data_IF_368651114992
#
_entry.id   IF_368651114992
#
_cell.length_a   1.000
_cell.length_b   1.000
_cell.length_c   1.000
_cell.angle_alpha   90.00
_cell.angle_beta   90.00
_cell.angle_gamma   90.00
#
_symmetry.space_group_name_H-M   'P 1'
#
loop_
_entity.id
_entity.type
_entity.pdbx_description
1 polymer ?
#
# COMPACT_ATOMS: atom_id res chain seq x y z
N UNK A 1 -23.36 18.85 -7.94
CA UNK A 1 -22.04 19.07 -7.73
C UNK A 1 -21.91 19.91 -6.63
N UNK A 2 -21.12 18.60 -5.87
CA UNK A 2 -21.16 18.91 -4.85
C UNK A 2 -18.85 18.99 -4.75
N UNK A 3 -18.49 19.76 -4.30
CA UNK A 3 -17.28 20.56 -3.82
C UNK A 3 -16.98 19.70 -2.33
N UNK A 4 -16.36 18.85 -2.54
CA UNK A 4 -15.78 18.39 -1.68
C UNK A 4 -14.23 19.47 -0.98
N UNK A 5 -14.69 20.16 0.09
CA UNK A 5 -13.69 21.20 1.05
C UNK A 5 -13.19 20.05 2.01
N UNK A 6 -12.12 19.71 1.89
CA UNK A 6 -11.15 18.94 3.24
C UNK A 6 -10.68 20.17 3.64
N UNK A 7 -10.86 20.41 5.28
CA UNK A 7 -10.72 21.15 6.11
C UNK A 7 -9.76 20.36 6.99
N UNK A 8 -8.37 20.79 6.85
CA UNK A 8 -7.07 19.98 8.19
C UNK A 8 -6.29 19.87 7.96
N UNK A 9 -6.00 19.67 6.40
CA UNK A 9 -5.01 20.31 6.16
C UNK A 9 -4.55 21.70 5.67
N UNK A 10 -3.90 22.35 7.01
CA UNK A 10 -3.00 23.34 6.46
C UNK A 10 -2.22 22.74 4.84
N UNK A 11 -3.14 23.46 4.17
CA UNK A 11 -2.39 23.28 3.09
C UNK A 11 -0.78 23.77 2.30
N UNK A 12 -0.39 22.53 3.09
CA UNK A 12 1.23 22.59 2.95
C UNK A 12 1.18 22.35 1.16
N UNK A 13 1.66 23.14 0.42
CA UNK A 13 1.55 23.94 -0.88
C UNK A 13 2.47 22.97 -1.56
N UNK A 14 1.63 21.71 -2.06
CA UNK A 14 1.75 20.73 -3.05
C UNK A 14 1.75 21.26 -4.04
N UNK A 15 1.24 22.59 -4.28
CA UNK A 15 0.88 23.73 -5.38
C UNK A 15 2.27 24.58 -5.35
N UNK A 16 2.81 24.82 -4.37
CA UNK A 16 3.98 26.08 -4.37
C UNK A 16 4.94 25.31 -4.59
N UNK A 17 5.11 23.91 -4.12
CA UNK A 17 6.76 23.56 -4.51
C UNK A 17 6.75 23.68 -5.97
N UNK A 18 8.07 23.84 -6.62
CA UNK A 18 8.29 23.56 -7.74
C UNK A 18 8.14 22.21 -8.62
N UNK A 19 7.57 22.21 -9.71
CA UNK A 19 7.57 20.92 -10.52
C UNK A 19 8.07 19.82 -10.03
N UNK A 20 7.02 18.91 -9.43
CA UNK A 20 7.60 17.54 -8.49
C UNK A 20 8.73 16.87 -9.81
N UNK A 21 8.92 17.12 -10.55
CA UNK A 21 10.17 17.00 -11.64
C UNK A 21 10.73 17.57 -11.81
N UNK A 22 11.04 19.19 -11.61
CA UNK A 22 11.96 19.78 -11.54
C UNK A 22 12.72 19.72 -9.85
N UNK A 23 11.68 19.50 -8.95
CA UNK A 23 12.48 18.95 -7.67
C UNK A 23 13.35 17.70 -7.37
N UNK A 24 12.80 16.81 -8.42
CA UNK A 24 13.41 15.21 -8.16
C UNK A 24 15.07 15.23 -9.15
N UNK A 25 14.50 16.49 -10.60
CA UNK A 25 15.48 16.64 -10.83
C UNK A 25 17.09 17.14 -10.46
N UNK A 26 16.77 18.55 -9.75
CA UNK A 26 17.76 19.50 -9.21
C UNK A 26 18.04 18.64 -7.97
N UNK A 27 17.49 17.80 -6.87
CA UNK A 27 18.25 17.68 -5.89
C UNK A 27 18.82 16.19 -5.99
N UNK A 28 18.45 15.57 -6.80
CA UNK A 28 18.85 13.76 -6.88
C UNK A 28 19.70 13.51 -8.45
N UNK A 29 19.74 14.42 -9.27
CA UNK A 29 20.77 14.17 -10.38
C UNK A 29 20.57 13.05 -11.48
N UNK A 30 18.67 13.11 -11.20
CA UNK A 30 18.02 12.20 -12.38
C UNK A 30 17.90 12.72 -13.56
N UNK A 31 18.47 11.70 -14.85
CA UNK A 31 18.28 12.37 -16.04
C UNK A 31 17.89 11.00 -16.29
N UNK A 32 17.33 11.34 -18.04
CA UNK A 32 16.54 10.22 -18.94
C UNK A 32 18.06 9.46 -18.98
N UNK A 33 18.80 9.26 -18.76
CA UNK A 33 20.15 8.07 -19.10
C UNK A 33 20.47 7.99 -18.37
N UNK A 34 20.63 7.67 -17.07
CA UNK A 34 20.84 6.20 -16.05
C UNK A 34 19.29 5.32 -16.27
N UNK A 35 19.58 4.61 -16.47
CA UNK A 35 19.38 2.64 -16.14
C UNK A 35 18.22 3.34 -17.08
N UNK A 36 18.33 2.39 -18.48
CA UNK A 36 16.86 2.39 -18.88
C UNK A 36 15.22 3.11 -18.48
N UNK A 37 15.35 4.03 -18.51
CA UNK A 37 14.06 4.79 -17.82
C UNK A 37 12.69 3.55 -18.04
N UNK A 38 11.86 3.47 -17.07
CA UNK A 38 10.33 2.84 -17.22
C UNK A 38 9.78 4.24 -18.25
N UNK A 39 8.67 3.67 -19.20
CA UNK A 39 8.30 4.12 -20.04
C UNK A 39 7.25 5.04 -19.27
N UNK A 40 7.16 6.55 -18.79
CA UNK A 40 6.46 6.75 -17.71
C UNK A 40 5.02 7.33 -18.19
N UNK A 41 4.80 7.49 -19.67
CA UNK A 41 3.79 7.94 -20.32
C UNK A 41 2.79 6.55 -20.30
N UNK A 42 3.23 5.13 -20.54
CA UNK A 42 2.89 3.82 -19.90
C UNK A 42 2.26 3.41 -18.72
N UNK A 43 2.77 4.09 -17.88
CA UNK A 43 3.00 3.97 -16.70
C UNK A 43 1.92 4.62 -15.91
N UNK A 44 1.91 6.24 -16.45
CA UNK A 44 0.85 6.82 -16.06
C UNK A 44 -0.21 6.73 -16.73
N UNK A 45 -1.03 5.85 -17.71
CA UNK A 45 -2.05 4.87 -17.90
C UNK A 45 -2.64 4.20 -17.14
N UNK A 46 -1.85 3.68 -16.15
CA UNK A 46 -1.93 2.31 -15.31
C UNK A 46 -2.31 3.17 -13.72
N UNK A 47 -1.31 3.96 -13.46
CA UNK A 47 -1.50 3.93 -12.06
C UNK A 47 -1.58 5.86 -12.09
N UNK A 48 -1.53 6.66 -12.62
CA UNK A 48 -1.45 7.90 -12.65
C UNK A 48 0.01 8.63 -12.71
N UNK A 49 -0.02 10.19 -13.28
CA UNK A 49 1.16 10.65 -13.58
C UNK A 49 2.40 10.87 -12.59
N UNK A 50 1.46 11.29 -11.51
CA UNK A 50 2.41 11.37 -9.92
C UNK A 50 3.14 10.26 -9.42
N UNK A 51 2.12 9.21 -9.21
CA UNK A 51 2.58 7.71 -8.65
C UNK A 51 3.77 7.86 -9.66
N UNK A 52 3.60 7.32 -10.97
CA UNK A 52 5.03 7.14 -11.75
C UNK A 52 5.96 7.81 -11.78
N UNK A 53 6.01 8.92 -11.86
CA UNK A 53 7.40 10.15 -11.93
C UNK A 53 8.24 9.78 -10.16
N UNK A 54 7.13 9.46 -8.97
CA UNK A 54 7.75 9.02 -7.65
C UNK A 54 8.28 7.58 -8.13
N UNK A 55 7.56 6.87 -8.55
CA UNK A 55 8.49 5.22 -8.77
C UNK A 55 9.55 5.13 -9.34
N UNK A 56 9.52 6.51 -10.77
CA UNK A 56 10.81 6.03 -11.42
C UNK A 56 12.03 6.86 -11.17
N UNK A 57 11.89 7.88 -9.92
CA UNK A 57 12.31 8.93 -9.22
C UNK A 57 13.43 7.83 -8.17
N UNK A 58 12.40 6.74 -7.56
CA UNK A 58 12.81 5.83 -6.47
C UNK A 58 13.84 4.97 -7.36
N UNK A 59 13.36 4.29 -8.54
CA UNK A 59 14.04 2.89 -9.24
C UNK A 59 15.50 4.23 -9.59
N UNK A 60 15.95 5.29 -9.69
CA UNK A 60 17.19 6.32 -10.18
C UNK A 60 17.87 6.57 -9.06
N UNK A 61 17.58 6.85 -7.95
CA UNK A 61 17.92 7.50 -6.98
C UNK A 61 18.62 6.24 -5.84
N UNK A 62 17.74 5.23 -6.36
CA UNK A 62 18.28 4.32 -5.03
C UNK A 62 18.55 3.18 -5.58
N UNK A 63 20.06 3.07 -5.22
CA UNK A 63 21.17 1.63 -5.78
C UNK A 63 20.88 0.71 -5.68
N UNK A 64 19.68 -0.32 -4.49
CA UNK A 64 19.52 -1.02 -4.07
C UNK A 64 18.11 -1.26 -4.33
N UNK A 65 17.26 -0.59 -5.21
CA UNK A 65 16.36 -0.27 -5.78
C UNK A 65 16.26 -1.29 -7.02
N UNK A 66 15.90 -2.82 -7.55
CA UNK A 66 15.63 -3.07 -9.06
C UNK A 66 14.67 -3.18 -9.68
N UNK A 67 14.96 -3.05 -10.98
CA UNK A 67 14.14 -2.63 -12.08
C UNK A 67 12.77 -3.97 -11.72
N UNK A 68 12.88 -4.96 -11.90
CA UNK A 68 12.14 -6.05 -11.21
C UNK A 68 11.27 -5.95 -10.33
N UNK A 69 11.85 -5.31 -8.78
CA UNK A 69 10.93 -4.90 -7.86
C UNK A 69 10.06 -4.34 -7.75
N UNK A 70 10.61 -2.99 -9.23
CA UNK A 70 9.24 -1.69 -9.01
C UNK A 70 8.16 -2.30 -10.40
N UNK A 71 8.68 -3.17 -11.43
CA UNK A 71 7.87 -3.77 -11.89
C UNK A 71 7.10 -4.45 -11.34
N UNK A 72 7.08 -5.34 -10.34
CA UNK A 72 6.07 -6.16 -9.72
C UNK A 72 5.85 -5.01 -9.04
N UNK A 73 5.94 -4.24 -7.83
CA UNK A 73 5.41 -3.61 -7.15
C UNK A 73 4.12 -2.56 -8.14
N UNK A 74 4.18 -2.49 -9.54
CA UNK A 74 3.70 -1.14 -10.50
C UNK A 74 2.33 -2.23 -10.60
N UNK A 75 2.56 -3.86 -10.63
CA UNK A 75 1.37 -4.69 -10.68
C UNK A 75 0.94 -4.87 -9.61
N UNK A 76 1.26 -5.03 -8.72
CA UNK A 76 0.26 -5.06 -7.31
C UNK A 76 -0.24 -3.63 -7.01
N UNK A 77 0.54 -2.65 -7.41
CA UNK A 77 -0.62 -1.60 -6.74
C UNK A 77 -1.59 -1.20 -7.78
N UNK A 78 -1.48 -1.66 -9.33
CA UNK A 78 -2.35 -1.36 -10.55
C UNK A 78 -3.48 -2.54 -9.90
N UNK A 79 -2.91 -3.94 -9.29
CA UNK A 79 -4.05 -5.04 -9.39
C UNK A 79 -4.76 -4.43 -8.37
N UNK A 80 -4.01 -3.91 -7.15
CA UNK A 80 -4.80 -3.77 -6.02
C UNK A 80 -6.06 -2.22 -6.31
N UNK A 81 -5.16 -1.55 -7.01
CA UNK A 81 -6.27 -0.26 -7.56
C UNK A 81 -6.93 -0.69 -8.30
N UNK A 82 -7.07 -1.71 -9.09
CA UNK A 82 -8.09 -2.26 -10.09
C UNK A 82 -8.46 -0.68 -11.22
N UNK A 83 -9.41 -0.27 -11.09
CA UNK A 83 -9.91 0.72 -12.32
C UNK A 83 -10.33 1.76 -11.36
N UNK A 84 -9.86 2.28 -10.06
CA UNK A 84 -9.81 3.67 -9.01
C UNK A 84 -8.32 3.94 -9.36
N UNK A 85 -8.16 5.03 -9.35
CA UNK A 85 -6.98 6.08 -9.74
C UNK A 85 -6.18 5.96 -8.32
N UNK A 86 -4.67 6.00 -8.33
CA UNK A 86 -4.25 5.95 -7.58
C UNK A 86 -3.67 7.60 -6.95
N UNK A 87 -3.52 8.00 -6.12
CA UNK A 87 -2.94 9.29 -5.90
C UNK A 87 -2.27 9.12 -4.61
N UNK A 88 -1.54 10.40 -4.28
CA UNK A 88 -0.55 10.56 -3.66
C UNK A 88 -0.55 11.04 -2.42
N UNK A 89 -0.46 10.23 -1.33
CA UNK A 89 -1.16 10.72 0.00
C UNK A 89 -0.29 11.32 0.98
N UNK A 90 0.86 10.86 0.65
CA UNK A 90 2.41 11.65 1.56
C UNK A 90 3.19 12.01 0.84
N UNK A 91 4.63 12.62 1.25
CA UNK A 91 5.53 13.00 0.38
C UNK A 91 6.01 13.72 1.27
N UNK A 92 7.30 13.10 1.66
CA UNK A 92 8.25 13.26 3.07
C UNK A 92 9.53 13.52 2.73
N UNK A 93 10.62 14.56 2.72
CA UNK A 93 11.53 15.62 2.24
C UNK A 93 12.07 15.33 3.83
N UNK A 94 11.84 15.01 5.04
CA UNK A 94 12.53 15.77 5.94
C UNK A 94 13.84 15.29 6.20
N UNK A 95 13.99 15.27 7.85
CA UNK A 95 15.49 15.21 8.40
C UNK A 95 15.64 13.50 8.76
N UNK A 96 14.59 12.97 8.80
CA UNK A 96 14.35 11.21 9.33
C UNK A 96 14.43 10.40 7.96
N UNK A 97 14.83 10.91 6.80
CA UNK A 97 14.43 10.29 5.58
C UNK A 97 15.51 8.89 5.47
N UNK A 98 15.30 7.92 5.56
CA UNK A 98 16.10 6.85 5.26
C UNK A 98 16.55 6.53 3.68
N UNK A 99 16.27 7.54 2.95
CA UNK A 99 16.24 7.46 1.44
C UNK A 99 16.12 9.13 0.99
N UNK A 100 16.43 9.20 -0.28
CA UNK A 100 16.00 10.79 -0.76
C UNK A 100 14.93 11.13 -0.78
N UNK A 101 13.37 10.71 -0.53
CA UNK A 101 12.65 10.79 -0.18
C UNK A 101 11.80 9.94 0.06
N UNK A 102 10.76 9.73 1.16
CA UNK A 102 9.42 8.46 1.68
C UNK A 102 8.13 9.33 0.65
N UNK A 103 7.47 8.35 -0.04
CA UNK A 103 6.26 8.47 0.14
C UNK A 103 4.64 7.75 0.25
N UNK A 104 3.91 7.89 0.25
CA UNK A 104 2.65 7.05 0.64
C UNK A 104 1.72 7.19 -0.60
N UNK A 105 1.42 5.87 -1.33
CA UNK A 105 -0.05 6.23 -2.14
C UNK A 105 -1.10 5.70 -1.41
N UNK A 106 -2.34 6.25 -2.07
CA UNK A 106 -3.54 5.80 -1.77
C UNK A 106 -4.42 5.49 -2.64
N UNK A 107 -5.70 4.89 -2.99
CA UNK A 107 -6.61 4.52 -3.64
C UNK A 107 -8.28 3.80 -2.82
N UNK A 108 -9.00 3.92 -3.12
CA UNK A 108 -9.99 3.30 -2.87
C UNK A 108 -9.88 1.67 -3.26
N UNK A 109 -9.12 1.32 -4.42
CA UNK A 109 -9.07 0.32 -4.78
C UNK A 109 -10.36 -0.91 -5.62
N UNK A 110 -10.04 -2.07 -5.73
CA UNK A 110 -11.17 -2.85 -6.09
C UNK A 110 -12.28 -3.34 -4.81
N UNK A 111 -12.20 -3.02 -4.15
CA UNK A 111 -13.37 -3.63 -2.88
C UNK A 111 -14.28 -2.33 -2.71
N UNK A 112 -14.05 -1.13 -3.67
CA UNK A 112 -14.24 -0.03 -3.41
C UNK A 112 -16.29 0.04 -3.60
N UNK A 113 -16.54 -0.92 -5.01
CA UNK A 113 -17.75 -0.82 -5.06
C UNK A 113 -18.64 -1.90 -5.03
N UNK A 114 -18.01 -3.30 -4.05
CA UNK A 114 -18.48 -4.37 -2.86
C UNK A 114 -18.78 -3.61 -1.74
N UNK A 115 -17.88 -2.71 -1.29
CA UNK A 115 -18.38 -2.24 0.10
C UNK A 115 -19.47 -1.18 0.10
N UNK A 116 -20.21 -0.66 -1.20
CA UNK A 116 -21.26 0.57 -1.33
C UNK A 116 -22.28 -0.19 -1.11
N UNK A 117 -22.88 -1.12 -1.36
CA UNK A 117 -23.62 -2.29 -1.35
C UNK A 117 -24.24 -2.00 0.58
N UNK A 118 -22.90 -2.62 0.94
CA UNK A 118 -22.99 -2.67 2.70
C UNK A 118 -23.10 -1.33 3.39
N UNK A 119 -22.12 -0.51 2.75
CA UNK A 119 -22.49 0.92 3.25
C UNK A 119 -24.00 0.78 3.44
N UNK A 120 -24.92 1.01 2.32
CA UNK A 120 -26.25 1.42 2.02
C UNK A 120 -27.35 0.27 3.10
N UNK A 121 -26.98 -0.90 3.35
CA UNK A 121 -27.28 -1.73 4.29
C UNK A 121 -26.80 -1.49 5.52
N UNK A 122 -26.03 -0.84 6.32
CA UNK A 122 -25.57 -0.17 7.62
C UNK A 122 -26.33 0.99 7.72
N UNK A 123 -26.88 1.85 6.92
CA UNK A 123 -27.51 3.03 6.56
C UNK A 123 -26.39 4.23 7.02
N UNK A 124 -25.53 3.99 5.97
CA UNK A 124 -24.15 4.80 6.71
C UNK A 124 -23.95 5.34 5.07
N UNK A 125 -25.16 5.34 4.16
CA UNK A 125 -25.05 5.78 2.74
C UNK A 125 -24.26 7.41 2.79
N UNK A 126 -22.97 7.32 1.85
CA UNK A 126 -22.00 8.29 1.67
C UNK A 126 -21.13 8.53 2.80
N UNK A 127 -21.32 7.92 4.11
CA UNK A 127 -20.46 8.30 5.07
C UNK A 127 -19.46 6.95 5.50
N UNK A 128 -19.30 6.59 4.93
CA UNK A 128 -18.30 5.63 5.44
C UNK A 128 -17.33 4.89 3.62
N UNK A 129 -16.16 5.13 3.39
CA UNK A 129 -15.29 4.26 2.49
C UNK A 129 -14.11 3.64 2.74
N UNK A 130 -13.69 2.34 1.90
CA UNK A 130 -12.38 1.50 1.91
C UNK A 130 -11.35 2.63 1.25
N UNK A 131 -10.19 2.51 1.91
CA UNK A 131 -8.96 2.78 1.19
C UNK A 131 -8.04 1.79 1.68
N UNK A 132 -7.26 1.83 0.66
CA UNK A 132 -6.08 0.97 0.80
C UNK A 132 -4.62 2.02 0.23
N UNK A 133 -3.68 2.00 1.64
CA UNK A 133 -2.28 2.59 1.73
C UNK A 133 -1.30 1.89 1.57
N UNK A 134 -0.49 2.26 0.55
CA UNK A 134 0.88 1.93 -0.16
C UNK A 134 1.96 2.43 0.73
N UNK A 135 2.56 1.83 1.26
CA UNK A 135 4.06 2.56 1.57
C UNK A 135 4.89 1.66 1.03
N UNK A 136 5.86 1.85 -0.02
CA UNK A 136 6.58 1.42 -0.40
C UNK A 136 7.91 1.51 0.14
N UNK A 137 8.65 0.61 -0.08
CA UNK A 137 9.95 -0.05 0.75
C UNK A 137 10.17 0.58 2.36
N UNK A 138 8.84 0.45 3.20
CA UNK A 138 8.54 0.00 3.61
C UNK A 138 9.63 -0.29 5.30
N UNK A 139 10.20 0.81 6.26
CA UNK A 139 10.91 0.20 7.39
C UNK A 139 10.42 0.19 8.52
N UNK A 140 10.84 -0.72 9.14
CA UNK A 140 9.83 -1.37 10.39
C UNK A 140 11.17 -1.69 11.41
N UNK A 141 11.23 -0.77 12.40
CA UNK A 141 12.11 -0.78 13.34
C UNK A 141 11.55 -2.07 13.84
N UNK A 142 12.71 -2.92 14.49
CA UNK A 142 12.88 -3.86 15.08
C UNK A 142 12.02 -3.72 17.07
N UNK A 143 13.04 -3.09 17.49
CA UNK A 143 12.38 -2.78 18.25
C UNK A 143 10.39 -2.40 18.54
N UNK A 144 10.06 -2.15 17.26
CA UNK A 144 8.22 -2.15 17.40
C UNK A 144 8.05 -3.45 17.26
N UNK A 145 8.34 -4.71 16.90
CA UNK A 145 7.91 -6.06 16.42
C UNK A 145 7.78 -7.34 17.16
N UNK A 146 8.60 -6.84 18.68
CA UNK A 146 7.71 -7.50 19.72
C UNK A 146 7.99 -6.96 21.45
N UNK A 147 7.59 -7.59 22.25
CA UNK A 147 8.46 -6.91 23.85
C UNK A 147 9.62 -6.94 24.13
N UNK A 148 10.51 -6.85 23.47
CA UNK A 148 11.76 -7.07 23.04
C UNK A 148 12.73 -5.88 22.60
N UNK A 149 12.70 -4.96 23.88
CA UNK A 149 13.58 -3.41 23.94
C UNK A 149 15.28 -4.08 23.46
N UNK A 150 15.77 -4.76 23.28
CA UNK A 150 16.99 -5.22 23.20
C UNK A 150 17.55 -5.66 21.83
N UNK A 151 16.20 -5.84 20.81
CA UNK A 151 16.57 -5.53 19.40
C UNK A 151 16.59 -4.48 18.72
N UNK A 152 18.04 -4.17 18.24
CA UNK A 152 18.84 -2.67 17.73
C UNK A 152 18.71 -3.02 16.17
N UNK A 153 18.27 -1.74 15.01
CA UNK A 153 18.08 -1.71 14.36
C UNK A 153 16.71 -1.97 13.34
N UNK A 154 16.31 -2.31 11.94
CA UNK A 154 15.53 -2.29 11.01
C UNK A 154 15.28 -3.03 10.53
N UNK A 155 14.06 -3.51 9.41
CA UNK A 155 13.90 -4.20 8.36
C UNK A 155 13.12 -3.37 7.37
N UNK A 156 13.58 -3.41 6.44
CA UNK A 156 13.56 -2.96 5.57
C UNK A 156 12.62 -3.94 4.02
N UNK A 157 10.98 -3.62 4.26
CA UNK A 157 10.53 -4.15 3.63
C UNK A 157 10.15 -3.85 2.07
N UNK A 158 9.50 -4.50 1.06
CA UNK A 158 9.43 -4.33 -0.08
C UNK A 158 8.41 -3.18 -0.44
N UNK A 159 7.61 -3.69 -0.06
CA UNK A 159 5.88 -3.03 0.08
C UNK A 159 5.21 -3.42 1.06
N UNK A 160 4.66 -2.28 1.76
CA UNK A 160 3.21 -2.73 2.83
C UNK A 160 2.04 -2.06 2.25
N UNK A 161 0.91 -2.79 2.44
CA UNK A 161 -0.61 -2.53 2.10
C UNK A 161 -1.30 -2.36 3.29
N UNK A 162 -1.85 -1.30 3.96
CA UNK A 162 -2.68 -1.31 4.70
C UNK A 162 -4.05 -0.76 4.41
N UNK A 163 -4.96 -1.94 4.38
CA UNK A 163 -6.63 -1.05 4.25
C UNK A 163 -7.54 -0.79 5.59
N UNK A 164 -8.01 0.53 5.16
CA UNK A 164 -9.06 0.69 6.24
C UNK A 164 -10.39 1.31 5.68
N UNK A 165 -11.47 1.35 6.96
CA UNK A 165 -12.45 2.04 6.53
C UNK A 165 -12.18 3.36 6.96
N UNK A 166 -12.80 4.29 6.56
CA UNK A 166 -12.72 5.59 6.78
C UNK A 166 -14.23 6.14 6.97
N UNK A 167 -15.02 6.33 8.01
CA UNK A 167 -15.89 6.72 8.45
C UNK A 167 -16.05 8.50 8.65
N UNK A 168 -17.42 9.09 7.72
CA UNK A 168 -17.00 10.27 7.71
C UNK A 168 -18.43 10.74 8.93
N UNK A 169 -18.49 11.19 9.84
CA UNK A 169 -19.39 11.94 11.02
C UNK A 169 -19.82 13.03 10.12
N UNK A 170 -21.46 12.75 10.29
CA UNK A 170 -22.18 13.81 9.97
C UNK A 170 -22.36 14.52 11.22
N UNK A 171 -21.27 15.06 12.29
CA UNK A 171 -21.58 16.21 13.65
C UNK A 171 -22.28 17.40 12.93
N UNK A 172 -23.39 17.42 14.00
CA UNK A 172 -24.25 19.05 13.75
C UNK A 172 -23.07 19.95 14.58
N UNK A 173 -22.23 19.96 15.16
CA UNK A 173 -21.06 20.93 15.27
C UNK A 173 -19.81 20.69 14.30
N UNK A 174 -19.93 21.62 13.74
CA UNK A 174 -19.08 21.97 12.40
C UNK A 174 -17.66 21.72 12.68
N UNK A 175 -17.64 21.66 14.24
CA UNK A 175 -16.30 21.58 14.49
C UNK A 175 -15.38 19.98 14.46
N UNK A 176 -14.75 19.99 13.29
CA UNK A 176 -13.53 19.41 12.90
C UNK A 176 -13.30 18.23 13.82
N UNK A 177 -13.86 17.03 13.88
CA UNK A 177 -13.70 15.67 14.16
C UNK A 177 -12.50 15.12 13.30
N UNK A 178 -11.58 14.68 12.82
CA UNK A 178 -11.20 14.05 12.09
C UNK A 178 -11.78 12.34 11.71
N UNK A 179 -12.04 12.15 10.77
CA UNK A 179 -13.00 10.71 10.20
C UNK A 179 -12.06 10.04 10.92
N UNK A 180 -12.98 9.30 11.60
CA UNK A 180 -12.88 7.82 12.11
C UNK A 180 -12.70 6.80 11.22
N UNK A 181 -10.84 6.18 11.18
CA UNK A 181 -10.51 5.45 10.74
C UNK A 181 -10.17 3.56 11.32
N UNK A 182 -10.88 2.62 10.88
CA UNK A 182 -11.37 1.05 11.62
C UNK A 182 -10.15 1.11 10.31
N UNK A 183 -8.48 0.14 11.29
CA UNK A 183 -7.99 -0.18 10.65
C UNK A 183 -8.67 -1.76 10.17
N UNK A 184 -8.59 -2.73 9.09
CA UNK A 184 -9.19 -3.75 8.11
C UNK A 184 -7.97 -4.92 8.28
N UNK A 185 -6.59 -4.30 7.87
CA UNK A 185 -5.90 -5.36 7.80
C UNK A 185 -4.68 -4.85 7.02
N UNK A 186 -3.56 -5.12 7.29
CA UNK A 186 -2.45 -5.22 6.73
C UNK A 186 -1.48 -6.40 5.75
N UNK A 187 -0.60 -6.21 5.04
CA UNK A 187 -0.14 -6.90 3.98
C UNK A 187 1.10 -6.51 3.73
N UNK A 188 2.09 -7.10 3.90
CA UNK A 188 3.35 -7.23 3.35
C UNK A 188 3.78 -7.81 2.07
N UNK A 189 4.62 -6.98 1.30
CA UNK A 189 4.88 -7.95 0.02
C UNK A 189 6.16 -7.54 -0.21
N UNK A 190 6.69 -8.82 -0.89
CA UNK A 190 8.31 -9.04 -1.12
C UNK A 190 8.63 -9.48 -2.09
N UNK A 191 9.70 -9.07 -3.15
CA UNK A 191 9.93 -9.32 -4.55
C UNK A 191 11.40 -9.74 -4.55
N UNK A 192 11.39 -11.32 -4.25
CA UNK A 192 12.40 -12.37 -3.95
C UNK A 192 13.04 -12.28 -5.17
N UNK A 193 14.45 -11.96 -5.77
CA UNK A 193 15.14 -12.42 -7.20
C UNK A 193 15.92 -13.19 -6.88
N UNK A 194 16.24 -13.60 -8.52
CA UNK A 194 17.08 -14.86 -8.71
C UNK A 194 18.30 -15.18 -7.72
N UNK A 195 18.89 -14.75 -6.78
CA UNK A 195 20.37 -14.44 -6.06
C UNK A 195 20.01 -14.81 -4.27
N UNK A 196 19.51 -15.80 -3.97
CA UNK A 196 20.65 -15.94 -2.42
C UNK A 196 20.96 -17.14 -2.44
N UNK A 197 22.48 -16.41 -1.95
CA UNK A 197 23.28 -17.25 -2.32
C UNK A 197 24.58 -17.57 -1.07
N UNK A 198 23.72 -17.34 0.08
CA UNK A 198 23.70 -18.00 1.37
C UNK A 198 22.75 -18.41 2.41
N UNK A 199 23.10 -20.10 2.53
CA UNK A 199 21.89 -20.30 3.66
C UNK A 199 21.87 -19.86 4.76
N UNK A 200 22.62 -18.85 5.20
CA UNK A 200 22.23 -18.25 5.96
C UNK A 200 21.37 -16.57 6.34
N UNK A 201 20.38 -16.85 4.95
CA UNK A 201 20.04 -15.40 5.06
C UNK A 201 17.99 -15.71 5.10
N UNK A 202 18.19 -17.53 4.62
CA UNK A 202 16.46 -17.92 4.98
C UNK A 202 16.44 -18.15 6.53
N UNK A 203 17.23 -18.33 7.28
CA UNK A 203 17.04 -18.55 8.16
C UNK A 203 16.47 -16.59 9.35
N UNK A 204 17.32 -15.95 8.46
CA UNK A 204 16.94 -14.37 9.05
C UNK A 204 15.57 -14.11 8.55
N UNK A 205 15.15 -15.04 7.24
CA UNK A 205 14.14 -13.82 6.34
C UNK A 205 12.83 -14.55 6.63
N UNK A 206 12.86 -15.52 7.46
CA UNK A 206 11.67 -16.91 8.52
C UNK A 206 11.35 -15.89 9.84
N UNK A 207 13.03 -15.36 10.46
CA UNK A 207 12.15 -14.70 11.66
C UNK A 207 12.13 -13.54 11.55
N UNK A 208 12.25 -12.58 10.06
CA UNK A 208 11.90 -11.71 9.79
C UNK A 208 11.00 -11.71 9.50
N UNK A 209 10.06 -12.48 8.98
CA UNK A 209 8.56 -12.62 8.54
C UNK A 209 7.66 -12.87 9.45
N UNK A 210 8.57 -13.96 10.72
CA UNK A 210 7.67 -13.82 12.04
C UNK A 210 7.38 -13.19 12.67
N UNK A 211 8.38 -11.70 13.24
CA UNK A 211 8.28 -10.92 13.57
C UNK A 211 7.39 -10.06 12.80
N UNK A 212 7.39 -9.90 11.77
CA UNK A 212 6.19 -8.90 10.98
C UNK A 212 5.09 -9.01 10.92
N UNK A 213 4.77 -10.58 11.18
CA UNK A 213 3.34 -11.23 11.44
C UNK A 213 2.81 -11.12 12.77
N UNK A 214 3.94 -11.02 13.54
CA UNK A 214 3.60 -10.85 15.20
C UNK A 214 2.83 -9.68 15.00
N UNK A 215 3.30 -8.29 14.28
CA UNK A 215 2.69 -7.39 14.42
C UNK A 215 0.90 -6.73 13.74
N UNK A 216 0.43 -7.88 13.07
CA UNK A 216 -0.59 -8.17 12.73
C UNK A 216 -0.35 -8.29 10.89
N UNK A 217 0.68 -7.88 10.18
CA UNK A 217 0.53 -8.31 9.05
C UNK A 217 0.91 -9.24 8.22
N UNK A 218 -0.01 -9.72 7.00
CA UNK A 218 0.77 -10.99 6.35
C UNK A 218 1.58 -10.79 5.41
N UNK A 219 2.30 -11.81 4.91
CA UNK A 219 3.91 -11.40 4.32
C UNK A 219 3.19 -12.21 3.05
N UNK A 220 3.66 -11.91 1.94
CA UNK A 220 3.48 -12.63 0.72
C UNK A 220 4.68 -12.03 -0.26
N UNK A 221 5.04 -13.20 -0.89
CA UNK A 221 6.25 -13.26 -1.52
C UNK A 221 6.39 -13.37 -2.83
N UNK A 222 6.80 -12.79 -3.86
CA UNK A 222 6.29 -12.77 -5.11
C UNK A 222 7.90 -13.49 -5.35
N UNK A 223 8.31 -14.42 -5.55
CA UNK A 223 9.64 -15.04 -5.79
C UNK A 223 9.64 -15.25 -7.54
N UNK A 224 10.73 -14.69 -8.32
CA UNK A 224 11.23 -15.01 -9.56
C UNK A 224 10.90 -15.93 -10.23
N UNK A 225 10.37 -16.68 -10.89
CA UNK A 225 10.45 -17.80 -11.38
C UNK A 225 11.59 -18.12 -12.31
N UNK A 226 11.50 -19.55 -12.50
CA UNK A 226 12.89 -20.38 -13.01
C UNK A 226 12.78 -19.85 -14.32
N UNK A 227 13.94 -19.29 -14.71
CA UNK A 227 14.10 -18.62 -16.37
C UNK A 227 14.47 -19.97 -17.04
N UNK A 228 13.81 -20.24 -18.15
CA UNK A 228 13.94 -20.72 -18.57
C UNK A 228 14.85 -20.62 -20.12
N UNK A 229 15.63 -21.55 -20.45
CA UNK A 229 17.00 -20.91 -21.49
C UNK A 229 16.64 -21.35 -22.67
N UNK A 230 16.82 -20.95 -23.86
CA UNK A 230 16.74 -21.47 -25.16
C UNK A 230 16.16 -20.51 -26.33
N UNK A 231 15.89 -20.85 -27.37
CA UNK A 231 14.89 -20.17 -28.16
C UNK A 231 13.33 -20.36 -27.92
N UNK A 232 12.64 -19.04 -27.77
CA UNK A 232 11.17 -19.21 -26.85
C UNK A 232 11.45 -18.64 -25.45
N UNK A 233 12.41 -18.69 -24.99
CA UNK A 233 12.20 -18.98 -23.37
C UNK A 233 11.56 -17.28 -22.76
N UNK A 234 12.20 -16.03 -23.74
CA UNK A 234 12.00 -14.81 -23.23
C UNK A 234 10.00 -14.36 -23.10
N UNK A 235 9.74 -14.99 -23.74
CA UNK A 235 8.05 -14.89 -23.88
C UNK A 235 7.27 -16.05 -22.69
N UNK A 236 8.31 -17.12 -22.90
CA UNK A 236 7.40 -17.95 -21.79
C UNK A 236 7.49 -17.79 -20.08
N UNK A 237 9.08 -17.12 -19.90
CA UNK A 237 9.44 -16.31 -18.91
C UNK A 237 8.11 -15.28 -18.36
N UNK A 238 7.81 -14.08 -19.76
CA UNK A 238 7.03 -13.32 -19.21
C UNK A 238 5.65 -13.55 -19.02
N UNK A 239 5.19 -14.91 -19.78
CA UNK A 239 3.64 -15.57 -19.21
C UNK A 239 3.73 -16.19 -17.90
N UNK A 240 4.74 -17.09 -17.67
CA UNK A 240 4.99 -17.46 -16.23
C UNK A 240 4.98 -16.44 -14.62
N UNK A 241 5.89 -15.50 -15.48
CA UNK A 241 5.86 -14.42 -14.64
C UNK A 241 4.71 -13.85 -14.13
N UNK A 242 3.37 -13.34 -15.30
CA UNK A 242 2.28 -13.05 -15.14
C UNK A 242 1.45 -13.78 -14.54
N UNK A 243 1.57 -15.05 -14.70
CA UNK A 243 0.56 -15.45 -13.97
C UNK A 243 0.54 -15.71 -12.52
N UNK A 244 1.97 -16.10 -12.64
CA UNK A 244 2.64 -15.75 -10.79
C UNK A 244 2.17 -14.27 -10.30
N UNK A 245 2.19 -13.36 -11.19
CA UNK A 245 2.29 -12.25 -10.44
C UNK A 245 0.46 -12.48 -9.91
N UNK A 246 -0.52 -12.44 -11.12
CA UNK A 246 -1.88 -12.38 -11.22
C UNK A 246 -1.94 -12.76 -9.96
N UNK A 247 -1.86 -14.60 -9.73
CA UNK A 247 -2.50 -15.19 -8.90
C UNK A 247 -1.83 -14.65 -7.49
N UNK A 248 -0.30 -14.25 -7.06
CA UNK A 248 -0.22 -13.44 -5.85
C UNK A 248 -1.15 -12.04 -5.65
N UNK A 249 -1.87 -11.37 -6.47
CA UNK A 249 -2.47 -10.04 -6.56
C UNK A 249 -3.55 -11.14 -6.00
N UNK A 250 -4.43 -11.66 -6.91
CA UNK A 250 -5.78 -11.78 -6.54
C UNK A 250 -5.93 -12.73 -4.88
N UNK A 251 -4.88 -13.39 -4.49
CA UNK A 251 -4.52 -14.04 -3.11
C UNK A 251 -4.55 -12.90 -1.99
N UNK A 252 -3.70 -11.76 -2.34
CA UNK A 252 -3.68 -10.27 -1.48
C UNK A 252 -5.33 -9.65 -1.77
N UNK A 253 -5.63 -9.62 -2.51
CA UNK A 253 -7.37 -9.25 -2.85
C UNK A 253 -8.34 -9.92 -1.88
N UNK A 254 -8.33 -11.46 -2.54
CA UNK A 254 -8.78 -12.29 -1.28
C UNK A 254 -8.62 -12.37 0.37
N UNK A 255 -7.22 -11.65 1.08
CA UNK A 255 -7.00 -11.65 1.80
C UNK A 255 -7.75 -10.70 2.36
N UNK A 256 -7.61 -9.18 1.70
CA UNK A 256 -8.56 -8.33 2.23
C UNK A 256 -9.57 -8.17 2.12
N UNK A 257 -10.43 -8.92 1.39
CA UNK A 257 -11.91 -9.07 1.30
C UNK A 257 -12.15 -9.86 2.21
N UNK A 258 -11.81 -11.19 2.79
CA UNK A 258 -12.04 -11.59 3.73
C UNK A 258 -11.88 -11.08 4.87
N UNK A 259 -11.32 -10.31 5.28
CA UNK A 259 -10.70 -9.31 6.64
C UNK A 259 -11.53 -8.29 6.57
N UNK A 260 -12.03 -7.62 5.83
CA UNK A 260 -13.26 -6.36 5.21
C UNK A 260 -14.51 -7.27 5.69
N UNK A 261 -15.19 -8.34 5.30
CA UNK A 261 -16.19 -9.21 5.59
C UNK A 261 -16.52 -9.47 7.08
N UNK A 262 -15.28 -10.26 8.11
CA UNK A 262 -15.20 -10.22 9.09
C UNK A 262 -15.22 -9.30 10.02
N UNK A 263 -14.66 -7.96 9.34
CA UNK A 263 -14.33 -6.64 10.13
C UNK A 263 -16.46 -6.08 10.18
N UNK A 264 -17.03 -5.97 9.04
CA UNK A 264 -18.11 -5.36 8.99
C UNK A 264 -19.07 -6.52 9.80
N UNK A 265 -19.05 -7.76 9.85
CA UNK A 265 -19.69 -9.14 10.48
C UNK A 265 -20.30 -8.80 12.04
N UNK A 266 -18.60 -8.49 12.30
CA UNK A 266 -18.28 -8.08 13.97
C UNK A 266 -18.84 -7.09 14.62
N UNK A 267 -18.64 -6.08 13.84
CA UNK A 267 -19.23 -4.65 13.93
C UNK A 267 -21.03 -4.65 13.89
N UNK A 268 -21.59 -5.87 13.20
CA UNK A 268 -23.00 -5.95 12.77
C UNK A 268 -23.36 -6.41 14.38
N UNK A 269 -22.75 -7.76 14.21
CA UNK A 269 -22.91 -8.01 15.99
C UNK A 269 -22.95 -7.47 17.09
N UNK A 270 -21.86 -6.40 17.36
CA UNK A 270 -21.64 -5.25 18.23
C UNK A 270 -22.89 -4.33 18.12
N UNK A 271 -23.32 -3.71 17.23
CA UNK A 271 -24.71 -2.91 16.53
C UNK A 271 -25.76 -3.47 17.14
N UNK A 272 -26.06 -4.86 16.61
CA UNK A 272 -27.24 -6.05 17.33
C UNK A 272 -27.35 -6.03 18.56
N UNK A 273 -26.17 -6.25 19.22
CA UNK A 273 -26.38 -6.87 20.69
C UNK A 273 -26.35 -5.47 21.60
N UNK A 274 -25.90 -4.44 21.00
CA UNK A 274 -25.95 -3.08 21.68
C UNK A 274 -28.03 -2.74 21.47
N UNK A 275 -28.18 -2.86 20.61
CA UNK A 275 -29.69 -2.21 20.49
C UNK A 275 -31.06 -3.46 21.03
N UNK A 276 -30.42 -4.60 21.28
CA UNK A 276 -30.88 -5.45 22.05
C UNK A 276 -31.20 -5.46 23.49
N UNK A 277 -29.68 -4.83 24.27
CA UNK A 277 -29.25 -4.58 25.31
C UNK A 277 -30.17 -2.77 25.53
N UNK A 278 -30.28 -2.03 24.75
CA UNK A 278 -30.99 -1.11 25.12
C UNK A 278 -32.38 -1.28 24.98
N UNK A 279 -32.96 -2.29 24.52
CA UNK A 279 -34.21 -2.75 24.78
C UNK A 279 -34.76 -3.78 26.10
N UNK A 280 -33.56 -3.94 26.29
CA UNK A 280 -33.88 -4.99 27.75
C UNK A 280 -32.70 -4.40 28.95
N UNK A 281 -33.03 -3.26 29.52
CA UNK A 281 -32.24 -2.98 30.28
C UNK A 281 -32.25 -3.95 31.16
N UNK A 282 -31.23 -4.91 31.41
CA UNK A 282 -30.77 -5.34 32.87
C UNK A 282 -31.00 -4.92 34.06
N UNK A 283 -32.59 -5.34 34.80
CA UNK A 283 -32.71 -4.02 36.23
C UNK A 283 -32.01 -5.28 37.09
#
# INVERSE_FOLDING_TARGET
>A
MFATIVKGLEPSPVLTSPYLEDEIKERYNVDSETKVPLDIKELSKRIGEKPSLLLCSMLVSEQKCSKFGTQCLIEVLAGIAGNQPIIVHELDYGPVQTRPFNFKLITHGFLNDEFEPINEGLGERNNASVSFKFTPEYRVQKSSLRDQDRLNGSYDLDLKIDMAITVFVDSPNKDISPPNTIPVGSVVVEFDGPRHLSDEQVRKDKLRDSLVQSNGSTVFRIQMPYQHVGTGSTELNLESLDTLLKGQIEDIKSHFQNRLYNTVNANYLLKSIEQNNVKFPIK
#
